data_IF_040265003915
#
_entry.id   IF_040265003915
#
_cell.length_a   1.000
_cell.length_b   1.000
_cell.length_c   1.000
_cell.angle_alpha   90.00
_cell.angle_beta   90.00
_cell.angle_gamma   90.00
#
_symmetry.space_group_name_H-M   'P 1'
#
loop_
_entity.id
_entity.type
_entity.pdbx_description
1 polymer ?
#
# COMPACT_ATOMS: atom_id res chain seq x y z
N UNK A 1 -6.42 33.09 -21.61
CA UNK A 1 -6.76 32.13 -20.81
C UNK A 1 -7.14 30.90 -20.63
N UNK A 2 -6.26 30.17 -20.59
CA UNK A 2 -6.29 28.07 -20.55
C UNK A 2 -7.17 27.60 -19.68
N UNK A 3 -8.27 26.80 -20.27
CA UNK A 3 -9.15 26.39 -19.77
C UNK A 3 -8.39 24.44 -19.63
N UNK A 4 -7.51 24.17 -18.86
CA UNK A 4 -7.71 22.58 -18.55
C UNK A 4 -8.79 21.84 -18.97
N UNK A 5 -8.59 21.09 -19.82
CA UNK A 5 -9.97 20.31 -19.83
C UNK A 5 -9.61 19.48 -18.52
N UNK A 6 -11.12 19.12 -17.79
CA UNK A 6 -10.85 18.38 -16.76
C UNK A 6 -11.33 16.84 -16.54
N UNK A 7 -11.88 16.71 -17.96
CA UNK A 7 -12.22 15.41 -18.43
C UNK A 7 -11.56 14.51 -18.99
N UNK A 8 -10.28 14.11 -19.30
CA UNK A 8 -9.42 13.58 -20.11
C UNK A 8 -8.76 12.61 -18.48
N UNK A 9 -8.68 11.34 -18.12
CA UNK A 9 -7.81 11.19 -17.32
C UNK A 9 -6.78 10.08 -17.99
N UNK A 10 -5.56 10.31 -17.51
CA UNK A 10 -4.51 9.94 -18.13
C UNK A 10 -4.31 8.15 -18.01
N UNK A 11 -3.95 7.60 -19.21
CA UNK A 11 -3.63 6.54 -19.41
C UNK A 11 -2.73 5.84 -18.57
N UNK A 12 -2.47 4.58 -18.68
CA UNK A 12 -1.66 3.78 -17.36
C UNK A 12 0.13 3.99 -17.57
N UNK A 13 0.02 4.21 -19.29
CA UNK A 13 1.02 4.26 -19.82
C UNK A 13 1.76 6.04 -19.27
N UNK A 14 0.48 7.01 -19.69
CA UNK A 14 1.05 8.41 -19.52
C UNK A 14 1.27 8.83 -17.72
N UNK A 15 0.63 7.42 -16.98
CA UNK A 15 0.99 7.86 -15.74
C UNK A 15 2.45 7.18 -15.13
N UNK A 16 2.79 6.00 -15.89
CA UNK A 16 4.14 5.65 -15.44
C UNK A 16 5.35 6.75 -16.11
N UNK A 17 5.20 6.91 -17.02
CA UNK A 17 6.03 7.87 -17.75
C UNK A 17 5.94 9.06 -17.04
N UNK A 18 4.62 9.51 -16.30
CA UNK A 18 4.40 10.95 -15.68
C UNK A 18 5.21 10.84 -13.94
N UNK A 19 5.40 9.29 -13.72
CA UNK A 19 5.98 9.95 -12.12
C UNK A 19 7.32 9.96 -12.49
N UNK A 20 8.45 9.98 -13.51
CA UNK A 20 9.61 10.29 -13.83
C UNK A 20 10.30 10.84 -14.22
N UNK A 21 8.93 11.33 -15.04
CA UNK A 21 9.34 12.82 -15.97
C UNK A 21 9.82 14.41 -15.15
N UNK A 22 11.13 14.59 -15.66
CA UNK A 22 11.78 16.50 -15.56
C UNK A 22 11.97 16.30 -14.30
N UNK A 23 12.06 15.22 -13.14
CA UNK A 23 12.21 15.44 -11.57
C UNK A 23 13.55 14.10 -11.31
N UNK A 24 14.29 14.30 -11.77
CA UNK A 24 15.37 13.15 -11.21
C UNK A 24 15.66 13.21 -9.93
N UNK A 25 15.82 13.60 -8.78
CA UNK A 25 15.82 14.08 -7.33
C UNK A 25 14.63 12.65 -7.00
N UNK A 26 13.38 12.74 -7.60
CA UNK A 26 11.86 11.89 -7.49
C UNK A 26 12.54 10.70 -8.00
N UNK A 27 12.87 10.26 -9.22
CA UNK A 27 13.31 9.03 -9.31
C UNK A 27 14.59 8.40 -8.80
N UNK A 28 15.46 9.31 -7.98
CA UNK A 28 16.68 8.77 -7.36
C UNK A 28 15.86 8.26 -6.18
N UNK A 29 15.47 8.76 -5.45
CA UNK A 29 14.58 8.38 -4.23
C UNK A 29 13.73 7.13 -4.36
N UNK A 30 13.07 7.35 -5.24
CA UNK A 30 11.77 5.92 -5.44
C UNK A 30 13.17 4.77 -6.03
N UNK A 31 14.06 4.90 -6.84
CA UNK A 31 15.00 3.92 -6.98
C UNK A 31 15.63 3.63 -5.52
N UNK A 32 16.51 4.39 -4.99
CA UNK A 32 16.91 3.92 -3.56
C UNK A 32 15.84 3.06 -2.45
N UNK A 33 14.72 3.52 -2.30
CA UNK A 33 13.35 2.82 -1.56
C UNK A 33 12.93 1.68 -2.18
N UNK A 34 12.75 1.36 -3.60
CA UNK A 34 13.16 -0.32 -4.43
C UNK A 34 14.29 -0.75 -4.06
N UNK A 35 15.27 -0.38 -4.46
CA UNK A 35 16.40 -1.27 -4.33
C UNK A 35 16.46 -1.87 -2.91
N UNK A 36 16.09 -1.06 -1.66
CA UNK A 36 16.13 -1.29 -0.32
C UNK A 36 14.93 -2.37 -0.10
N UNK A 37 13.42 -2.39 -0.97
CA UNK A 37 12.59 -3.83 -0.78
C UNK A 37 13.83 -5.16 -1.20
N UNK A 38 14.12 -4.69 -2.96
CA UNK A 38 15.10 -5.49 -3.18
C UNK A 38 15.91 -6.75 -2.32
N UNK A 39 16.81 -5.76 -2.01
CA UNK A 39 17.56 -5.88 -0.93
C UNK A 39 17.41 -6.97 0.81
N UNK A 40 16.35 -6.52 0.71
CA UNK A 40 14.87 -6.94 1.87
C UNK A 40 14.73 -8.61 1.38
N UNK A 41 14.56 -8.85 0.00
CA UNK A 41 13.58 -9.97 -0.21
C UNK A 41 15.30 -10.90 -0.74
N UNK A 42 16.19 -10.46 -1.46
CA UNK A 42 16.88 -10.90 -1.86
C UNK A 42 17.90 -11.34 -0.05
N UNK A 43 18.11 -10.27 0.88
CA UNK A 43 18.85 -11.18 2.31
C UNK A 43 17.75 -12.28 2.79
N UNK A 44 16.42 -12.20 2.78
CA UNK A 44 15.75 -13.39 2.90
C UNK A 44 15.98 -14.41 2.44
N UNK A 45 15.79 -14.73 1.18
CA UNK A 45 16.43 -15.90 0.17
C UNK A 45 17.45 -16.12 0.56
N UNK A 46 18.76 -15.51 0.80
CA UNK A 46 19.92 -15.56 0.86
C UNK A 46 19.97 -16.25 2.83
N UNK A 47 19.35 -15.62 3.69
CA UNK A 47 19.39 -16.03 5.04
C UNK A 47 18.32 -17.55 4.99
N UNK A 48 17.26 -17.92 4.03
CA UNK A 48 16.88 -19.03 3.94
C UNK A 48 17.73 -20.20 3.46
N UNK A 49 18.62 -20.14 2.36
CA UNK A 49 19.36 -20.97 1.58
C UNK A 49 20.57 -21.36 2.33
N UNK A 50 21.17 -20.60 3.88
CA UNK A 50 22.12 -20.42 4.53
C UNK A 50 21.73 -21.03 5.34
N UNK A 51 20.42 -21.00 5.77
CA UNK A 51 19.93 -21.69 7.34
C UNK A 51 20.13 -20.87 8.35
N UNK A 52 19.91 -19.63 8.17
CA UNK A 52 20.51 -18.65 9.21
C UNK A 52 19.81 -18.46 10.16
N UNK A 53 20.63 -18.53 11.58
CA UNK A 53 19.75 -18.47 12.74
C UNK A 53 19.36 -17.23 13.00
N UNK A 54 20.00 -16.26 12.51
CA UNK A 54 19.38 -14.70 12.49
C UNK A 54 17.88 -14.65 11.82
N UNK A 55 16.65 -14.52 12.52
CA UNK A 55 15.30 -14.79 12.41
C UNK A 55 14.90 -12.79 11.74
N UNK A 56 15.55 -11.91 12.49
CA UNK A 56 15.20 -10.62 11.88
C UNK A 56 15.57 -10.13 10.25
N UNK A 57 16.35 -11.07 9.87
CA UNK A 57 16.65 -11.03 8.20
C UNK A 57 15.49 -11.56 7.38
N UNK A 58 14.56 -12.32 7.74
CA UNK A 58 13.44 -12.90 7.59
C UNK A 58 12.81 -11.27 7.13
N UNK A 59 11.77 -11.26 5.65
CA UNK A 59 10.71 -10.79 5.47
C UNK A 59 9.57 -10.88 6.22
N UNK A 60 9.03 -11.99 6.29
CA UNK A 60 7.90 -12.49 7.07
C UNK A 60 7.91 -12.61 8.33
N UNK A 61 8.87 -12.46 8.75
CA UNK A 61 8.96 -12.57 10.21
C UNK A 61 8.35 -10.89 11.22
N UNK A 62 7.55 -10.70 11.98
CA UNK A 62 7.80 -10.01 12.65
C UNK A 62 8.56 -9.50 13.69
N UNK A 63 8.70 -8.09 13.78
CA UNK A 63 9.35 -7.28 14.43
C UNK A 63 10.38 -7.39 13.88
N UNK A 64 10.80 -7.97 12.22
CA UNK A 64 12.25 -7.74 11.62
C UNK A 64 12.87 -6.33 10.95
N UNK A 65 13.80 -6.64 10.16
CA UNK A 65 14.57 -5.51 9.83
C UNK A 65 13.64 -4.88 8.59
N UNK A 66 12.84 -5.88 7.66
CA UNK A 66 11.89 -5.53 6.81
C UNK A 66 10.66 -4.82 7.06
N UNK A 67 10.23 -5.32 8.15
CA UNK A 67 8.75 -4.98 8.91
C UNK A 67 9.22 -3.43 9.39
N UNK A 68 9.90 -3.27 10.02
CA UNK A 68 10.50 -1.79 10.39
C UNK A 68 10.35 -0.62 9.87
N UNK A 69 11.05 -1.52 8.21
CA UNK A 69 10.84 -0.80 7.01
C UNK A 69 9.79 0.02 6.65
N UNK A 70 8.81 -0.98 6.47
CA UNK A 70 7.57 -0.92 5.91
C UNK A 70 6.70 0.08 7.45
N UNK A 71 7.27 0.18 8.64
CA UNK A 71 6.63 1.13 9.64
C UNK A 71 7.51 2.50 8.82
N UNK A 72 8.43 2.73 8.51
CA UNK A 72 8.91 4.24 8.19
C UNK A 72 8.13 4.44 6.69
N UNK A 73 7.63 3.20 6.03
CA UNK A 73 7.47 3.55 4.46
C UNK A 73 5.80 4.07 4.99
N UNK A 74 5.24 3.38 5.79
CA UNK A 74 3.77 3.71 6.06
C UNK A 74 3.70 5.19 6.85
N UNK A 75 4.19 5.57 7.91
CA UNK A 75 4.37 6.88 8.45
C UNK A 75 4.97 7.87 7.41
N UNK A 76 5.86 7.70 6.71
CA UNK A 76 6.34 8.72 5.68
C UNK A 76 5.14 8.76 4.53
N UNK A 77 4.36 7.78 3.67
CA UNK A 77 2.82 7.80 3.38
C UNK A 77 2.06 8.96 4.04
N UNK A 78 1.80 8.61 5.54
CA UNK A 78 0.83 9.63 6.28
C UNK A 78 1.46 10.65 6.02
N UNK A 79 2.91 11.52 6.13
CA UNK A 79 3.49 12.56 5.92
C UNK A 79 3.13 13.17 4.73
N UNK A 80 3.86 12.67 4.24
CA UNK A 80 3.10 12.80 2.54
C UNK A 80 1.72 13.12 2.17
N UNK A 81 0.93 12.64 2.88
CA UNK A 81 -1.04 13.16 2.82
C UNK A 81 -1.40 14.04 3.62
N UNK A 82 -0.43 14.31 4.88
CA UNK A 82 -0.56 15.58 5.31
C UNK A 82 -0.08 16.86 5.09
N UNK A 83 1.09 16.58 4.30
CA UNK A 83 1.32 17.72 3.47
C UNK A 83 0.71 18.26 2.15
N UNK A 84 0.63 17.50 1.51
CA UNK A 84 -0.53 17.66 0.57
C UNK A 84 -1.64 18.00 0.50
N UNK A 85 -2.40 17.29 1.84
CA UNK A 85 -3.53 18.23 2.18
C UNK A 85 -3.42 19.36 2.80
N UNK A 86 -2.15 19.95 3.30
CA UNK A 86 -2.11 21.23 3.79
C UNK A 86 -2.17 22.06 2.72
N UNK A 87 -0.60 21.86 1.27
CA UNK A 87 -0.53 22.71 0.62
C UNK A 87 -1.84 22.63 -0.41
N UNK A 88 -2.94 21.60 -0.53
CA UNK A 88 -3.76 21.63 -1.20
C UNK A 88 -5.22 22.64 -0.49
N UNK A 89 -4.98 22.58 0.89
CA UNK A 89 -5.96 22.77 1.67
C UNK A 89 -7.11 22.13 1.19
N UNK A 90 -7.18 21.08 1.31
CA UNK A 90 -8.15 19.93 1.20
C UNK A 90 -8.08 19.00 2.36
N UNK A 91 -9.55 18.84 3.31
CA UNK A 91 -9.55 17.93 4.40
C UNK A 91 -10.23 16.81 3.72
N UNK A 92 -10.63 16.60 2.40
CA UNK A 92 -10.69 15.58 1.40
C UNK A 92 -9.67 14.34 1.46
N UNK A 93 -8.50 15.16 0.90
CA UNK A 93 -7.43 14.29 0.92
C UNK A 93 -7.18 13.56 2.39
N UNK A 94 -6.71 14.87 3.29
CA UNK A 94 -6.61 14.20 4.92
C UNK A 94 -7.07 13.12 5.76
N UNK A 95 -8.82 12.58 4.34
CA UNK A 95 -9.87 11.91 5.18
C UNK A 95 -8.16 10.28 4.93
N UNK A 96 -7.56 10.50 4.01
CA UNK A 96 -6.43 9.37 4.00
C UNK A 96 -5.40 8.90 5.14
N UNK A 97 -5.23 9.86 5.98
CA UNK A 97 -4.58 10.23 6.82
C UNK A 97 -4.85 8.90 7.87
N UNK A 98 -6.33 8.57 8.45
CA UNK A 98 -6.91 7.45 9.02
C UNK A 98 -6.58 6.47 8.85
N UNK A 99 -6.82 5.95 7.29
CA UNK A 99 -6.61 4.49 7.35
C UNK A 99 -4.54 3.95 7.24
N UNK A 100 -4.37 5.03 6.54
CA UNK A 100 -3.00 4.63 6.84
C UNK A 100 -2.22 4.59 8.24
N UNK A 101 -2.95 5.50 9.29
CA UNK A 101 -2.57 5.70 10.93
C UNK A 101 -2.94 4.40 11.25
N UNK A 102 -4.34 3.57 11.07
CA UNK A 102 -4.71 2.64 11.28
C UNK A 102 -3.76 1.33 10.65
N UNK A 103 -3.30 1.27 9.35
CA UNK A 103 -2.23 0.30 9.31
C UNK A 103 -1.35 0.24 9.70
N UNK A 104 0.08 1.85 9.86
CA UNK A 104 0.83 1.59 10.87
C UNK A 104 0.30 1.37 12.46
N UNK A 105 -0.39 1.27 13.32
CA UNK A 105 -0.84 0.92 14.29
C UNK A 105 -0.93 -0.71 14.38
N UNK A 106 -1.92 -0.92 13.16
CA UNK A 106 -2.02 -2.63 13.04
C UNK A 106 -0.63 -3.11 13.15
N UNK A 107 0.23 -2.97 12.36
CA UNK A 107 1.20 -3.93 12.39
C UNK A 107 2.27 -3.95 13.66
N UNK A 108 2.33 -2.32 14.09
CA UNK A 108 3.24 -2.32 15.12
C UNK A 108 2.59 -2.83 16.42
N UNK A 109 1.30 -2.78 17.02
CA UNK A 109 0.52 -3.35 17.90
C UNK A 109 -0.34 -4.61 17.76
N UNK A 110 0.02 -5.82 16.25
CA UNK A 110 -0.60 -6.58 15.84
C UNK A 110 -1.58 -6.78 16.14
N UNK A 111 -2.83 -5.58 15.87
CA UNK A 111 -3.99 -5.58 15.92
C UNK A 111 -4.97 -6.69 15.37
N UNK A 112 -4.71 -6.84 14.03
CA UNK A 112 -5.51 -7.89 13.36
C UNK A 112 -5.09 -9.09 13.81
N UNK A 113 -3.98 -9.49 14.47
CA UNK A 113 -3.65 -11.14 14.50
C UNK A 113 -4.80 -11.19 16.63
N UNK A 114 -4.36 -9.85 16.87
CA UNK A 114 -5.04 -10.12 18.36
C UNK A 114 -6.42 -10.38 18.34
N UNK A 115 -7.15 -8.94 17.62
CA UNK A 115 -8.50 -8.94 16.94
C UNK A 115 -8.92 -10.37 16.87
N UNK A 116 -8.12 -10.79 15.47
CA UNK A 116 -8.62 -12.06 14.83
C UNK A 116 -8.93 -13.06 15.71
N UNK A 117 -8.07 -13.18 16.51
CA UNK A 117 -8.37 -14.69 17.64
C UNK A 117 -8.95 -14.69 18.59
N UNK A 118 -9.59 -13.11 19.11
CA UNK A 118 -10.57 -12.51 19.99
C UNK A 118 -12.07 -13.02 18.92
N UNK A 119 -11.77 -12.54 18.34
CA UNK A 119 -13.63 -13.15 16.95
C UNK A 119 -13.37 -14.70 16.60
N UNK A 120 -12.54 -15.46 16.61
CA UNK A 120 -12.47 -17.04 16.17
C UNK A 120 -12.86 -17.02 17.73
N UNK A 121 -12.62 -17.12 18.79
CA UNK A 121 -13.14 -17.80 19.67
C UNK A 121 -14.27 -17.15 20.32
N UNK A 122 -14.70 -15.77 19.89
CA UNK A 122 -15.85 -15.42 20.02
C UNK A 122 -17.34 -16.21 19.27
N UNK A 123 -16.86 -16.30 17.88
CA UNK A 123 -17.86 -17.17 17.37
C UNK A 123 -17.20 -18.30 16.91
N UNK A 124 -17.04 -18.96 17.82
CA UNK A 124 -16.52 -20.66 17.47
C UNK A 124 -15.71 -21.00 16.20
N UNK A 125 -15.59 -20.11 15.51
CA UNK A 125 -14.80 -20.37 14.12
C UNK A 125 -14.03 -21.86 14.36
N UNK A 126 -14.41 -22.72 13.05
CA UNK A 126 -13.79 -23.51 12.96
C UNK A 126 -12.25 -23.81 11.96
N UNK A 127 -11.48 -24.70 11.81
CA UNK A 127 -10.58 -24.81 11.53
C UNK A 127 -11.08 -25.61 9.83
N UNK A 128 -10.98 -24.71 8.77
CA UNK A 128 -11.28 -24.99 7.28
C UNK A 128 -10.16 -24.85 6.41
N UNK A 129 -10.31 -25.78 4.89
CA UNK A 129 -9.35 -25.15 4.05
C UNK A 129 -8.05 -25.04 4.33
N UNK A 130 -7.17 -25.65 5.28
CA UNK A 130 -6.10 -25.30 5.94
C UNK A 130 -5.68 -24.68 6.64
N UNK A 131 -6.48 -23.63 6.73
CA UNK A 131 -6.70 -22.45 7.70
C UNK A 131 -7.33 -22.71 8.62
N UNK A 132 -6.20 -21.72 10.12
CA UNK A 132 -6.69 -22.07 11.28
C UNK A 132 -8.20 -20.88 11.41
N UNK A 133 -8.61 -20.87 12.85
CA UNK A 133 -9.88 -20.03 13.09
C UNK A 133 -9.05 -18.73 13.40
N UNK A 134 -8.08 -18.40 13.95
CA UNK A 134 -7.28 -17.34 13.84
C UNK A 134 -7.38 -16.71 12.59
N UNK A 135 -7.23 -16.78 11.11
CA UNK A 135 -6.78 -16.45 9.67
C UNK A 135 -8.14 -15.91 9.82
N UNK A 136 -9.31 -16.13 9.92
CA UNK A 136 -10.77 -16.33 9.34
C UNK A 136 -11.16 -15.02 9.78
N UNK A 137 -10.70 -14.85 10.99
CA UNK A 137 -10.86 -13.83 12.22
C UNK A 137 -9.95 -12.69 11.66
N UNK A 138 -8.74 -13.09 11.80
CA UNK A 138 -7.54 -11.41 11.27
C UNK A 138 -8.41 -11.05 9.85
N UNK A 139 -9.08 -12.09 8.86
CA UNK A 139 -9.94 -11.83 7.71
C UNK A 139 -10.66 -10.91 8.08
N UNK A 140 -11.63 -10.84 8.92
CA UNK A 140 -12.61 -10.43 9.81
C UNK A 140 -12.21 -9.26 9.74
N UNK A 141 -11.27 -8.63 10.99
CA UNK A 141 -10.87 -7.40 11.26
C UNK A 141 -10.72 -6.52 10.50
N UNK A 142 -9.74 -7.32 9.23
CA UNK A 142 -9.16 -6.44 7.94
C UNK A 142 -10.48 -5.94 7.26
N UNK A 143 -11.44 -6.86 7.11
CA UNK A 143 -12.74 -6.07 6.61
C UNK A 143 -13.37 -5.35 7.43
N UNK A 144 -13.48 -5.33 8.77
CA UNK A 144 -14.15 -4.48 9.29
C UNK A 144 -13.85 -3.17 9.52
N UNK A 145 -12.39 -2.77 9.16
CA UNK A 145 -11.44 -1.80 9.22
C UNK A 145 -11.52 -1.30 7.96
N UNK A 146 -11.45 -2.33 6.77
CA UNK A 146 -12.07 -1.46 5.75
C UNK A 146 -13.27 -1.01 5.24
N UNK A 147 -14.37 -1.64 6.08
CA UNK A 147 -15.46 -0.73 6.08
C UNK A 147 -15.67 0.58 6.90
N UNK A 148 -15.13 0.56 7.85
CA UNK A 148 -14.86 1.80 8.88
C UNK A 148 -13.92 2.81 8.05
N UNK A 149 -13.14 2.58 7.19
CA UNK A 149 -12.45 3.45 6.52
C UNK A 149 -13.46 4.10 5.44
N UNK A 150 -13.91 2.63 4.75
CA UNK A 150 -14.57 3.31 3.66
C UNK A 150 -16.02 4.19 4.31
N UNK A 151 -16.66 4.27 5.46
CA UNK A 151 -17.12 5.50 5.74
C UNK A 151 -16.71 6.84 6.43
N UNK A 152 -15.45 6.73 6.01
CA UNK A 152 -14.78 8.00 6.31
C UNK A 152 -14.64 8.53 4.57
N UNK A 153 -13.96 8.28 3.85
CA UNK A 153 -13.55 8.00 3.05
C UNK A 153 -14.53 8.64 1.28
N UNK A 154 -15.89 7.70 1.72
CA UNK A 154 -16.76 7.91 0.71
C UNK A 154 -17.41 9.43 1.11
N UNK A 155 -17.91 9.79 1.77
CA UNK A 155 -17.96 11.08 1.85
C UNK A 155 -17.12 12.31 1.70
N UNK A 156 -16.11 12.10 1.95
CA UNK A 156 -14.52 12.56 1.48
C UNK A 156 -14.50 12.59 -0.54
N UNK A 157 -14.40 11.26 -0.80
CA UNK A 157 -14.53 11.57 -2.03
C UNK A 157 -16.06 11.72 -2.81
N UNK A 158 -17.15 11.88 -2.45
CA UNK A 158 -18.61 12.34 -3.01
C UNK A 158 -18.42 14.21 -2.92
N UNK A 159 -17.40 14.70 -1.69
CA UNK A 159 -17.43 15.88 -1.95
C UNK A 159 -15.92 16.72 -2.81
N UNK A 160 -15.31 15.40 -3.21
CA UNK A 160 -14.11 15.88 -3.89
C UNK A 160 -13.79 16.50 -5.40
N UNK A 161 -13.63 17.39 -5.94
CA UNK A 161 -13.38 17.46 -7.37
C UNK A 161 -12.86 16.70 -8.06
N UNK A 162 -12.80 16.91 -9.58
CA UNK A 162 -12.27 15.66 -10.58
C UNK A 162 -10.73 15.57 -10.41
N UNK A 163 -9.93 16.08 -9.79
CA UNK A 163 -8.49 16.29 -9.40
C UNK A 163 -8.27 14.87 -8.15
N UNK A 164 -9.15 15.39 -7.19
CA UNK A 164 -9.13 14.89 -5.68
C UNK A 164 -9.89 13.59 -6.12
N UNK A 165 -10.48 13.41 -6.68
CA UNK A 165 -11.57 12.01 -7.01
C UNK A 165 -10.13 11.31 -7.67
N UNK A 166 -9.76 11.72 -8.50
CA UNK A 166 -8.71 10.52 -9.43
C UNK A 166 -7.46 10.32 -8.50
N UNK A 167 -7.03 11.18 -7.49
CA UNK A 167 -5.98 10.98 -6.83
C UNK A 167 -7.15 9.35 -5.44
N UNK A 168 -7.80 9.54 -5.07
CA UNK A 168 -8.85 8.82 -4.55
C UNK A 168 -9.09 7.37 -5.26
N UNK A 169 -8.91 7.55 -6.24
CA UNK A 169 -9.19 6.20 -7.23
C UNK A 169 -8.04 5.39 -7.10
N UNK A 170 -6.94 6.18 -7.43
CA UNK A 170 -5.44 5.40 -7.29
C UNK A 170 -5.18 5.27 -5.81
N UNK A 171 -5.31 5.92 -5.37
CA UNK A 171 -4.75 5.10 -3.51
C UNK A 171 -6.16 4.28 -3.11
N UNK A 172 -7.11 3.83 -3.81
CA UNK A 172 -7.76 2.60 -3.50
C UNK A 172 -7.66 1.70 -4.21
N UNK A 173 -7.11 2.04 -5.61
CA UNK A 173 -6.20 0.98 -6.22
C UNK A 173 -5.43 0.48 -5.87
N UNK A 174 -4.42 0.82 -5.23
CA UNK A 174 -2.88 0.54 -4.56
C UNK A 174 -3.07 -0.43 -3.45
N UNK A 175 -3.92 0.37 -2.30
CA UNK A 175 -4.87 -0.42 -1.15
C UNK A 175 -5.82 -1.38 -1.65
N UNK A 176 -6.29 -1.50 -2.64
CA UNK A 176 -6.68 -3.14 -2.77
C UNK A 176 -5.68 -3.68 -3.33
N UNK A 177 -4.68 -3.45 -4.08
CA UNK A 177 -3.18 -4.11 -3.98
C UNK A 177 -2.84 -4.54 -2.98
N UNK A 178 -2.81 -3.47 -1.80
CA UNK A 178 -2.40 -3.90 -0.61
C UNK A 178 -3.04 -5.39 0.27
N UNK A 179 -3.95 -4.71 -0.07
CA UNK A 179 -4.62 -5.99 1.07
C UNK A 179 -5.18 -7.46 -0.28
N UNK A 180 -4.81 -7.21 -1.35
CA UNK A 180 -4.49 -8.23 -2.65
C UNK A 180 -3.32 -9.21 -1.67
N UNK A 181 -2.64 -8.46 -1.25
CA UNK A 181 -1.27 -9.15 -0.60
C UNK A 181 -1.13 -9.46 0.47
N UNK A 182 -1.53 -8.31 1.38
CA UNK A 182 -1.75 -8.63 3.57
C UNK A 182 -3.17 -9.18 3.37
N UNK A 183 -4.04 -10.20 2.88
CA UNK A 183 -4.76 -10.44 3.16
C UNK A 183 -5.12 -11.99 1.98
N UNK A 184 -5.41 -11.80 0.83
CA UNK A 184 -5.57 -12.68 0.25
C UNK A 184 -4.60 -13.66 -0.53
N UNK A 185 -2.83 -12.96 -0.38
CA UNK A 185 -2.27 -13.77 -0.44
C UNK A 185 -1.71 -14.09 0.85
N UNK A 186 -1.22 -14.12 1.61
CA UNK A 186 -1.56 -14.25 3.38
C UNK A 186 -2.29 -15.50 3.43
N UNK A 187 -3.80 -15.77 3.15
CA UNK A 187 -4.60 -16.45 3.45
C UNK A 187 -4.15 -17.97 2.70
N UNK A 188 -3.99 -17.44 1.36
CA UNK A 188 -2.95 -18.77 0.38
C UNK A 188 -1.78 -19.33 0.85
N UNK A 189 -1.03 -18.60 1.12
CA UNK A 189 0.31 -18.85 2.08
C UNK A 189 -0.06 -19.85 3.34
N UNK A 190 -0.42 -19.34 3.82
CA UNK A 190 -1.23 -20.13 5.31
C UNK A 190 -2.14 -21.83 4.89
N UNK A 191 -2.79 -20.99 3.90
CA UNK A 191 -3.22 -22.56 3.59
C UNK A 191 -2.41 -24.04 2.41
N UNK A 192 -1.70 -23.20 1.61
CA UNK A 192 -0.74 -23.71 1.30
C UNK A 192 0.46 -24.59 1.61
N UNK A 193 0.92 -23.82 2.69
CA UNK A 193 1.99 -24.18 4.24
C UNK A 193 1.79 -25.99 4.35
N UNK A 194 0.30 -25.75 4.85
CA UNK A 194 -0.27 -27.10 5.53
C UNK A 194 0.05 -28.48 3.88
N UNK A 195 0.45 -28.15 2.87
CA UNK A 195 0.62 -29.37 1.95
C UNK A 195 2.13 -29.35 1.22
N UNK A 196 2.48 -27.99 0.46
CA UNK A 196 4.04 -27.48 0.48
C UNK A 196 5.13 -28.30 1.15
N UNK A 197 6.30 -28.51 0.68
CA UNK A 197 7.69 -28.80 1.36
C UNK A 197 8.26 -27.50 0.74
N UNK A 198 9.44 -26.89 1.27
CA UNK A 198 10.91 -26.43 0.62
C UNK A 198 10.95 -25.24 0.84
N UNK A 199 11.60 -24.15 0.19
CA UNK A 199 11.72 -22.80 0.15
C UNK A 199 9.85 -21.97 0.07
N UNK A 200 9.50 -21.12 0.69
CA UNK A 200 8.41 -20.82 0.68
C UNK A 200 8.03 -19.30 -0.35
N UNK A 201 8.15 -19.65 -1.75
CA UNK A 201 8.04 -18.83 -2.38
C UNK A 201 6.82 -18.06 -2.37
N UNK A 202 5.79 -18.46 -1.46
CA UNK A 202 4.73 -17.54 -1.26
C UNK A 202 4.54 -16.24 -0.43
N UNK A 203 5.74 -16.80 0.43
CA UNK A 203 6.42 -15.55 1.44
C UNK A 203 6.54 -14.08 0.75
N UNK A 204 7.92 -14.81 0.13
CA UNK A 204 8.26 -13.58 -0.79
C UNK A 204 7.15 -13.08 -1.61
N UNK A 205 6.32 -13.86 -2.28
CA UNK A 205 5.27 -13.01 -3.13
C UNK A 205 4.01 -12.32 -2.36
N UNK A 206 3.69 -12.71 -0.96
CA UNK A 206 2.88 -11.53 -0.12
C UNK A 206 3.66 -10.41 0.40
N UNK A 207 4.84 -10.81 1.26
CA UNK A 207 5.45 -9.33 1.99
C UNK A 207 6.62 -8.74 1.46
N UNK A 208 6.71 -9.60 -0.13
CA UNK A 208 7.58 -8.79 -0.69
C UNK A 208 6.61 -7.97 -1.62
N UNK A 209 5.13 -8.06 -1.92
CA UNK A 209 4.17 -8.22 -2.80
C UNK A 209 3.80 -6.19 -2.12
N UNK A 210 3.80 -6.15 -0.82
CA UNK A 210 3.33 -5.73 0.32
C UNK A 210 4.14 -4.13 -0.01
N UNK A 211 5.73 -4.81 0.13
CA UNK A 211 6.50 -4.32 0.40
C UNK A 211 6.94 -2.92 -1.09
N UNK A 212 6.62 -3.49 -2.24
CA UNK A 212 6.33 -2.78 -3.25
C UNK A 212 5.29 -1.77 -3.70
N UNK A 213 4.45 -2.43 -2.92
CA UNK A 213 3.15 -1.91 -2.86
C UNK A 213 2.72 -0.48 -2.39
N UNK A 214 3.45 -0.62 -1.06
CA UNK A 214 3.97 0.95 -0.43
C UNK A 214 5.10 1.50 -0.89
N UNK A 215 5.74 1.04 -1.81
CA UNK A 215 6.73 1.90 -2.34
C UNK A 215 5.88 2.45 -3.61
N UNK A 216 5.21 1.89 -4.32
CA UNK A 216 4.21 2.41 -5.32
C UNK A 216 3.71 3.69 -4.67
N UNK A 217 2.63 3.30 -3.40
CA UNK A 217 2.14 4.74 -2.85
C UNK A 217 2.98 5.91 -2.29
N UNK A 218 4.12 5.55 -1.84
CA UNK A 218 5.24 6.64 -1.63
C UNK A 218 5.36 7.13 -3.13
N UNK A 219 5.38 6.55 -4.36
CA UNK A 219 6.06 6.95 -5.42
C UNK A 219 5.12 8.01 -5.76
N UNK A 220 3.65 7.48 -6.05
CA UNK A 220 2.86 8.13 -6.36
C UNK A 220 2.22 9.69 -5.65
N UNK A 221 2.50 10.01 -4.15
CA UNK A 221 2.22 10.93 -3.18
C UNK A 221 3.83 11.80 -3.41
N UNK A 222 4.52 11.52 -2.98
CA UNK A 222 6.17 12.34 -3.96
C UNK A 222 5.53 12.84 -5.02
N UNK A 223 4.89 12.34 -6.32
CA UNK A 223 4.69 13.09 -7.61
C UNK A 223 3.73 14.14 -7.17
N UNK A 224 2.86 13.93 -7.32
CA UNK A 224 1.64 14.67 -6.18
C UNK A 224 2.21 15.75 -5.75
N UNK A 225 2.70 15.47 -4.57
CA UNK A 225 3.42 17.30 -3.75
C UNK A 225 4.50 17.68 -4.29
N UNK A 226 5.27 17.29 -5.14
CA UNK A 226 6.19 17.95 -6.01
C UNK A 226 5.52 18.25 -7.65
N UNK A 227 3.97 17.94 -7.92
CA UNK A 227 3.04 18.73 -8.68
C UNK A 227 2.22 19.50 -8.11
N UNK A 228 2.70 20.37 -6.79
CA UNK A 228 1.19 21.47 -5.96
C UNK A 228 0.17 20.20 -6.22
N UNK A 229 -0.10 19.02 -5.55
CA UNK A 229 -1.10 18.14 -5.57
C UNK A 229 -1.68 18.39 -6.90
N UNK A 230 -1.23 18.57 -8.37
CA UNK A 230 -2.11 18.71 -9.38
C UNK A 230 -1.33 17.69 -10.37
N UNK A 231 -1.91 16.53 -10.81
CA UNK A 231 -0.99 15.34 -11.73
C UNK A 231 -0.89 16.17 -13.07
N UNK A 232 0.09 16.63 -13.48
CA UNK A 232 0.56 17.02 -15.03
C UNK A 232 -0.37 16.16 -16.00
N UNK A 233 -1.82 17.19 -16.33
CA UNK A 233 -2.06 16.07 -17.30
C UNK A 233 -1.76 17.19 -18.57
N UNK A 234 -1.26 16.47 -19.39
CA UNK A 234 -0.97 17.33 -20.70
C UNK A 234 -1.81 17.99 -21.37
N UNK A 235 -1.93 19.25 -21.62
CA UNK A 235 -3.13 19.85 -22.53
C UNK A 235 -2.57 19.14 -24.18
N UNK A 236 -3.75 18.21 -24.60
CA UNK A 236 -3.69 18.07 -26.02
C UNK A 236 -3.25 19.55 -26.67
N UNK A 237 -2.05 19.37 -27.24
CA UNK A 237 -1.68 20.37 -28.54
C UNK A 237 -2.35 20.07 -29.60
N UNK A 238 -3.71 20.70 -29.84
CA UNK A 238 -4.35 20.81 -31.17
C UNK A 238 -3.86 22.52 -31.20
N UNK A 239 -2.71 22.77 -31.50
CA UNK A 239 -2.72 23.96 -31.99
C UNK A 239 -3.84 24.62 -33.65
N UNK A 240 -4.43 24.80 -33.14
CA UNK A 240 -5.60 25.72 -34.87
C UNK A 240 -4.54 26.55 -35.25
N UNK A 241 -3.98 25.41 -36.47
CA UNK A 241 -3.44 26.29 -37.79
C UNK A 241 -4.65 26.72 -38.22
N UNK A 242 -4.61 27.79 -38.33
CA UNK A 242 -5.32 29.01 -39.25
C UNK A 242 -4.83 28.96 -40.64
#
# INVERSE_FOLDING_TARGET
MYVADPGVLPSLKETSSWIFRGQRSVGVLIGFIVLSDLMFIALHIWSWARGSENSLLYIDVDRGYAEFFQYLKILYIVFLILVLAVETRSWKLAAWILPFTYLLGDDSYQIHEKGGAYIAEALKLQSMWGLRPADFGEATVSLLVALVSLMILIPAYLRADSTERWVFQRLLLLIMVLAFFGVFIDLVHVAAMSVLQGFDWIAVLEDGGEMLTITFIIAFLIRLTVGNGKPVLRSGSKQFEN
#
